data_IF_483382859431
#
_entry.id   IF_483382859431
#
_cell.length_a   1.000
_cell.length_b   1.000
_cell.length_c   1.000
_cell.angle_alpha   90.00
_cell.angle_beta   90.00
_cell.angle_gamma   90.00
#
_symmetry.space_group_name_H-M   'P 1'
#
loop_
_entity.id
_entity.type
_entity.pdbx_description
1 polymer ?
#
# COMPACT_ATOMS: atom_id res chain seq x y z
N UNK A 1 22.13 3.21 -13.58
CA UNK A 1 21.89 2.73 -12.48
C UNK A 1 20.23 3.42 -12.72
N UNK A 2 18.94 2.29 -12.46
CA UNK A 2 17.89 3.38 -12.61
C UNK A 2 17.24 3.52 -11.00
N UNK A 3 16.88 4.94 -11.16
CA UNK A 3 16.32 5.22 -9.34
C UNK A 3 15.38 4.55 -9.24
N UNK A 4 15.40 4.28 -7.77
CA UNK A 4 13.98 3.82 -7.01
C UNK A 4 13.23 4.82 -7.19
N UNK A 5 11.43 4.22 -7.92
CA UNK A 5 10.82 4.89 -8.17
C UNK A 5 10.15 5.83 -7.03
N UNK A 6 9.72 6.69 -6.87
CA UNK A 6 9.07 7.67 -5.40
C UNK A 6 9.68 7.78 -4.44
N UNK A 7 11.00 7.10 -4.50
CA UNK A 7 12.06 7.33 -3.17
C UNK A 7 11.37 8.38 -1.87
N UNK A 8 11.59 9.71 -2.62
CA UNK A 8 11.34 10.79 -1.87
C UNK A 8 9.84 11.69 -1.46
N UNK A 9 9.15 10.26 -1.93
CA UNK A 9 7.97 11.15 -2.24
C UNK A 9 6.89 9.51 -1.69
N UNK A 10 6.99 8.74 -1.64
CA UNK A 10 6.10 8.15 -0.66
C UNK A 10 6.74 7.33 0.32
N UNK A 11 5.68 6.82 1.50
CA UNK A 11 5.59 6.66 2.63
C UNK A 11 5.54 5.02 2.81
N UNK A 12 5.76 4.34 3.47
CA UNK A 12 4.54 3.07 3.76
C UNK A 12 3.94 3.25 5.19
N UNK A 13 3.11 2.74 5.22
CA UNK A 13 2.43 2.89 6.44
C UNK A 13 2.02 1.22 6.75
N UNK A 14 2.08 0.92 7.87
CA UNK A 14 2.00 -0.68 8.45
C UNK A 14 1.00 -0.70 9.72
N UNK A 15 0.17 -1.01 10.05
CA UNK A 15 -0.66 -1.34 11.04
C UNK A 15 0.07 -2.38 11.70
N UNK A 16 0.26 -2.36 13.16
CA UNK A 16 0.66 -4.50 13.66
C UNK A 16 0.13 -4.09 15.42
N UNK A 17 0.39 -5.43 15.14
CA UNK A 17 0.45 -5.56 17.08
C UNK A 17 1.14 -6.68 17.51
N UNK A 18 2.94 -7.05 16.43
CA UNK A 18 3.09 -7.65 16.56
C UNK A 18 4.73 -7.29 16.04
N UNK A 19 5.68 -7.99 15.95
CA UNK A 19 7.04 -8.05 15.66
C UNK A 19 7.21 -7.80 14.19
N UNK A 20 7.62 -7.27 13.44
CA UNK A 20 7.86 -6.75 11.81
C UNK A 20 8.70 -7.51 11.37
N UNK A 21 8.99 -8.90 11.94
CA UNK A 21 9.94 -9.59 11.08
C UNK A 21 9.70 -10.32 9.54
N UNK A 22 8.27 -9.74 8.97
CA UNK A 22 7.85 -9.80 7.84
C UNK A 22 8.37 -9.01 6.75
N UNK A 23 8.99 -7.40 7.15
CA UNK A 23 9.71 -6.54 6.72
C UNK A 23 11.30 -7.27 6.12
N UNK A 24 11.29 -8.41 6.51
CA UNK A 24 13.08 -8.85 5.75
C UNK A 24 12.54 -10.15 5.00
N UNK A 25 11.31 -10.01 4.22
CA UNK A 25 11.20 -10.91 3.10
C UNK A 25 10.82 -9.78 1.87
N UNK A 26 10.76 -8.49 2.74
CA UNK A 26 10.10 -7.27 1.22
C UNK A 26 11.24 -5.95 1.46
N UNK A 27 12.38 -7.21 2.45
CA UNK A 27 13.95 -6.11 2.45
C UNK A 27 13.64 -5.35 1.24
N UNK A 28 14.39 -5.92 0.08
CA UNK A 28 14.29 -5.79 -1.51
C UNK A 28 13.55 -4.46 -1.76
N UNK A 29 12.16 -4.51 -1.41
CA UNK A 29 11.61 -3.40 -1.60
C UNK A 29 10.91 -2.35 -1.14
N UNK A 30 11.48 -2.89 0.29
CA UNK A 30 10.73 -1.41 1.49
C UNK A 30 11.81 -0.76 1.51
N UNK A 31 13.09 -1.41 1.90
CA UNK A 31 14.05 -0.66 2.64
C UNK A 31 14.37 0.64 1.81
N UNK A 32 14.40 1.50 0.87
CA UNK A 32 14.66 2.42 0.36
C UNK A 32 13.57 3.81 0.34
N UNK A 33 12.29 2.98 1.34
CA UNK A 33 11.46 3.74 1.32
C UNK A 33 11.21 3.83 3.36
N UNK A 34 10.93 5.47 3.29
CA UNK A 34 10.30 5.85 4.69
C UNK A 34 8.88 4.78 5.25
N UNK A 35 8.99 4.06 6.63
CA UNK A 35 8.03 3.92 6.87
C UNK A 35 7.18 4.65 8.01
N UNK A 36 6.18 4.44 8.38
CA UNK A 36 5.30 5.03 9.36
C UNK A 36 4.75 3.87 9.87
N UNK A 37 4.68 3.46 10.73
CA UNK A 37 4.06 2.58 11.81
C UNK A 37 3.31 2.54 12.69
N UNK A 38 2.16 2.18 12.95
CA UNK A 38 1.26 2.11 13.53
C UNK A 38 1.09 0.85 14.68
N UNK A 39 1.63 1.16 15.38
CA UNK A 39 1.25 0.22 16.60
C UNK A 39 0.29 -0.03 17.68
N UNK A 40 -1.16 -1.17 17.50
CA UNK A 40 -2.24 -1.33 17.98
C UNK A 40 -2.09 -2.11 19.09
N UNK A 41 -2.62 -2.03 20.17
CA UNK A 41 -3.14 -2.45 21.33
C UNK A 41 -2.39 -2.32 22.47
N UNK A 42 -1.40 -3.23 23.11
CA UNK A 42 -1.18 -2.59 24.42
C UNK A 42 -0.02 -1.46 23.96
N UNK A 43 0.24 -0.04 24.41
CA UNK A 43 1.55 0.88 23.91
C UNK A 43 2.64 0.52 24.88
N UNK A 44 2.56 -0.40 25.66
CA UNK A 44 3.97 -0.71 26.40
C UNK A 44 4.36 -2.10 26.02
N UNK A 45 3.66 -2.53 25.37
CA UNK A 45 4.78 -3.49 24.66
C UNK A 45 5.77 -3.22 23.39
N UNK A 46 7.09 -3.42 23.51
CA UNK A 46 7.68 -3.02 22.88
C UNK A 46 7.82 -4.02 21.68
N UNK A 47 7.31 -3.41 20.33
CA UNK A 47 7.54 -4.34 19.24
C UNK A 47 9.02 -4.09 18.60
N UNK A 48 9.33 -5.13 17.61
CA UNK A 48 10.89 -4.80 17.10
C UNK A 48 10.52 -4.73 15.72
N UNK A 49 11.70 -3.75 14.86
CA UNK A 49 11.33 -4.01 13.48
C UNK A 49 12.73 -3.66 13.15
N UNK A 50 12.97 -4.90 12.06
CA UNK A 50 14.47 -5.31 11.78
C UNK A 50 15.12 -3.99 11.43
N UNK A 51 16.76 -3.93 11.55
CA UNK A 51 17.50 -2.54 11.36
C UNK A 51 17.51 -2.64 9.85
N UNK A 52 18.03 -1.54 9.70
CA UNK A 52 18.73 -0.97 8.39
C UNK A 52 16.82 -0.37 8.10
N UNK A 53 15.94 -0.16 8.44
CA UNK A 53 14.96 0.81 8.17
C UNK A 53 15.19 1.63 8.34
N UNK A 54 14.40 2.85 7.57
CA UNK A 54 14.08 4.25 8.60
C UNK A 54 12.39 4.59 9.20
N UNK A 55 11.95 4.64 9.67
CA UNK A 55 10.48 5.20 10.55
C UNK A 55 10.45 5.38 11.79
N UNK A 56 9.16 5.75 11.67
CA UNK A 56 8.53 6.55 12.43
C UNK A 56 7.52 5.15 13.39
N UNK A 57 7.02 5.41 14.66
CA UNK A 57 6.70 4.20 15.13
C UNK A 57 5.41 5.54 16.18
N UNK A 58 4.20 5.12 15.98
CA UNK A 58 3.30 5.65 16.79
C UNK A 58 2.47 4.72 17.20
N UNK A 59 2.22 5.25 18.71
CA UNK A 59 1.20 4.43 19.84
C UNK A 59 0.14 4.72 19.72
N UNK A 60 -0.87 4.24 20.55
CA UNK A 60 -2.05 4.59 20.95
C UNK A 60 -1.93 5.81 21.64
N UNK A 61 -1.01 5.86 22.61
CA UNK A 61 -0.83 7.32 23.53
C UNK A 61 -0.04 8.35 22.62
N UNK A 62 0.34 7.91 21.49
CA UNK A 62 1.42 9.29 21.04
C UNK A 62 -0.69 9.48 20.35
N UNK A 63 -1.39 8.95 19.59
CA UNK A 63 -2.66 9.12 18.83
C UNK A 63 -3.38 10.26 19.90
N UNK A 64 -3.79 9.67 21.10
CA UNK A 64 -4.04 11.00 21.86
C UNK A 64 -3.06 11.51 22.29
N UNK A 65 -2.65 11.38 23.14
CA UNK A 65 -1.34 12.87 22.98
C UNK A 65 -1.36 14.33 21.84
N UNK A 66 -1.53 13.50 20.55
CA UNK A 66 -1.47 14.11 19.08
C UNK A 66 -2.98 15.06 18.75
N UNK A 67 -3.97 13.96 19.03
CA UNK A 67 -5.34 14.29 18.50
C UNK A 67 -5.99 14.78 19.78
N UNK A 68 -5.74 14.35 21.03
CA UNK A 68 -6.36 14.94 21.97
C UNK A 68 -7.62 14.33 21.96
N UNK A 69 -8.82 15.29 22.00
CA UNK A 69 -10.27 14.70 21.93
C UNK A 69 -10.66 14.52 20.66
N UNK A 70 -10.24 13.92 19.74
CA UNK A 70 -10.45 13.76 18.46
C UNK A 70 -9.85 12.29 17.98
N UNK A 71 -8.88 12.00 19.25
CA UNK A 71 -8.49 10.12 19.09
C UNK A 71 -9.20 9.44 19.09
N UNK A 72 -10.68 9.44 19.06
CA UNK A 72 -11.71 8.47 19.05
C UNK A 72 -11.96 8.12 17.28
N UNK A 73 -11.21 9.56 16.66
CA UNK A 73 -11.87 9.13 15.49
C UNK A 73 -10.82 8.15 14.56
N UNK A 74 -9.66 7.70 15.07
CA UNK A 74 -8.71 6.85 15.21
C UNK A 74 -9.39 5.15 15.50
N UNK A 75 -9.22 4.12 14.75
CA UNK A 75 -9.87 3.13 15.64
C UNK A 75 -8.63 2.45 16.45
N UNK A 76 -9.06 1.45 16.94
CA UNK A 76 -8.81 0.69 18.16
C UNK A 76 -8.87 -0.47 17.98
N UNK A 77 -7.93 -1.59 18.10
CA UNK A 77 -7.78 -2.74 18.15
C UNK A 77 -8.54 -3.59 16.89
N UNK A 78 -7.95 -2.35 15.35
CA UNK A 78 -8.28 -3.31 13.80
C UNK A 78 -7.12 -2.21 13.26
N UNK A 79 -7.58 -3.12 11.58
CA UNK A 79 -5.90 -2.79 10.93
C UNK A 79 -6.43 -1.18 10.36
N UNK A 80 -7.17 -0.64 10.93
CA UNK A 80 -8.30 0.81 10.22
C UNK A 80 -7.29 2.04 11.05
N UNK A 81 -6.60 1.53 12.52
CA UNK A 81 -5.70 2.44 12.92
C UNK A 81 -5.06 3.14 12.22
N UNK A 82 -4.38 2.24 10.83
CA UNK A 82 -3.58 3.12 9.93
C UNK A 82 -3.79 4.44 8.97
N UNK A 83 -5.54 4.55 9.35
CA UNK A 83 -5.78 5.96 9.39
C UNK A 83 -4.59 6.98 9.79
N UNK A 84 -4.52 7.43 11.14
CA UNK A 84 -3.38 7.71 11.93
C UNK A 84 -2.02 8.16 10.86
N UNK A 85 -1.61 7.37 10.16
CA UNK A 85 -0.69 7.01 9.62
C UNK A 85 -0.86 7.90 8.13
N UNK A 86 -2.02 7.55 7.46
CA UNK A 86 -2.27 8.62 6.62
C UNK A 86 -2.79 10.18 6.53
N UNK A 87 -2.76 10.38 7.91
CA UNK A 87 -2.79 11.88 8.34
C UNK A 87 -1.83 12.46 8.96
N UNK A 88 -0.77 11.18 9.32
CA UNK A 88 0.64 12.68 9.83
C UNK A 88 1.95 12.08 8.41
N UNK A 89 1.42 11.19 7.28
CA UNK A 89 2.40 11.74 6.01
C UNK A 89 2.30 12.64 5.56
N UNK A 90 3.54 13.08 5.33
CA UNK A 90 4.02 14.63 4.44
C UNK A 90 4.08 14.19 3.32
N UNK A 91 3.89 13.20 2.74
CA UNK A 91 4.56 12.73 1.21
C UNK A 91 3.50 12.58 0.33
N UNK A 92 3.90 12.92 -0.91
CA UNK A 92 2.91 12.75 -2.17
C UNK A 92 1.96 11.65 -1.90
N UNK A 93 2.34 10.33 -1.83
CA UNK A 93 1.82 8.87 -1.67
C UNK A 93 2.36 8.22 -0.61
N UNK A 94 1.40 7.54 -0.97
CA UNK A 94 1.07 6.00 0.75
C UNK A 94 0.63 4.95 0.13
N UNK A 95 1.44 4.12 0.15
CA UNK A 95 1.37 2.54 -0.24
C UNK A 95 1.09 1.82 1.71
N UNK A 96 -0.08 1.48 1.46
CA UNK A 96 -0.25 0.62 2.65
C UNK A 96 -0.65 -1.01 2.84
N UNK A 97 -0.16 -1.68 3.54
CA UNK A 97 -0.31 -2.63 3.37
C UNK A 97 0.03 -3.69 4.74
N UNK A 98 -0.53 -4.56 4.94
CA UNK A 98 -0.44 -5.59 6.58
C UNK A 98 0.54 -5.94 7.24
N UNK A 99 0.84 -6.18 8.41
CA UNK A 99 2.11 -6.92 8.77
C UNK A 99 2.67 -8.39 8.82
N UNK A 100 1.30 -9.12 8.37
CA UNK A 100 1.29 -10.20 7.41
C UNK A 100 1.21 -10.48 6.26
N UNK A 101 1.37 -9.88 5.49
CA UNK A 101 1.15 -9.71 3.79
C UNK A 101 2.85 -10.55 3.52
N UNK A 102 2.82 -11.56 2.64
CA UNK A 102 3.66 -12.00 1.90
C UNK A 102 4.05 -12.06 0.56
N UNK A 103 5.02 -11.87 -0.39
CA UNK A 103 6.07 -11.95 -1.09
C UNK A 103 5.24 -12.13 -2.02
N UNK A 104 4.56 -12.57 -3.42
CA UNK A 104 3.88 -13.12 -4.37
C UNK A 104 4.81 -14.00 -5.00
N UNK A 105 4.88 -14.88 -5.49
CA UNK A 105 5.86 -15.54 -6.44
C UNK A 105 4.78 -15.40 -7.89
N UNK A 106 5.66 -15.41 -9.04
CA UNK A 106 5.20 -15.67 -10.05
C UNK A 106 4.99 -17.09 -10.68
N UNK A 107 4.50 -17.46 -11.33
CA UNK A 107 4.77 -18.85 -11.93
C UNK A 107 6.03 -19.39 -12.62
N UNK A 108 7.31 -18.88 -12.60
CA UNK A 108 8.49 -19.22 -12.22
C UNK A 108 9.15 -19.34 -11.00
N UNK A 109 8.56 -18.84 -10.13
CA UNK A 109 9.16 -18.90 -8.97
C UNK A 109 9.85 -17.16 -8.42
N UNK A 110 10.14 -16.59 -9.01
CA UNK A 110 10.68 -15.23 -8.56
C UNK A 110 9.54 -14.09 -7.91
N UNK A 111 10.33 -13.43 -6.99
CA UNK A 111 9.32 -12.79 -6.52
C UNK A 111 8.84 -11.05 -7.04
N UNK A 112 7.34 -10.82 -6.99
CA UNK A 112 6.66 -10.00 -7.68
C UNK A 112 6.85 -8.81 -6.83
N UNK A 113 6.98 -7.64 -7.24
CA UNK A 113 7.29 -6.04 -6.47
C UNK A 113 5.84 -5.55 -6.63
N UNK A 114 5.14 -5.80 -6.28
CA UNK A 114 4.09 -5.44 -6.21
C UNK A 114 3.35 -4.14 -5.42
N UNK A 115 4.88 -3.11 -5.02
CA UNK A 115 5.21 -1.78 -5.11
C UNK A 115 5.56 -1.41 -6.07
N UNK A 116 6.19 -1.55 -6.65
CA UNK A 116 6.65 -0.93 -8.18
C UNK A 116 4.95 -1.06 -8.96
N UNK A 117 4.48 -1.88 -9.37
CA UNK A 117 3.48 -2.25 -9.94
C UNK A 117 2.25 -1.56 -9.34
N UNK A 118 1.65 -1.60 -7.87
CA UNK A 118 1.18 0.27 -7.72
C UNK A 118 1.42 1.44 -7.92
N UNK A 119 2.91 2.29 -7.76
CA UNK A 119 3.45 2.63 -8.45
C UNK A 119 3.40 3.47 -9.88
N UNK A 120 3.67 2.16 -10.84
CA UNK A 120 3.00 2.21 -12.24
C UNK A 120 1.45 2.92 -12.43
N UNK A 121 0.67 2.20 -11.63
CA UNK A 121 -0.62 2.47 -11.88
C UNK A 121 -1.06 3.69 -11.42
N UNK A 122 -0.17 4.57 -10.14
CA UNK A 122 -0.33 5.86 -9.52
C UNK A 122 0.14 7.04 -10.79
N UNK A 123 1.65 6.31 -11.49
CA UNK A 123 1.82 7.11 -12.62
C UNK A 123 1.29 7.06 -13.82
N UNK A 124 0.55 5.94 -14.45
CA UNK A 124 0.38 6.35 -15.73
C UNK A 124 -1.17 6.31 -15.54
N UNK A 125 -1.56 6.73 -16.93
CA UNK A 125 -3.44 6.89 -16.89
C UNK A 125 -3.85 5.77 -16.84
N UNK A 126 -5.01 5.96 -16.45
CA UNK A 126 -5.89 4.60 -16.44
C UNK A 126 -7.34 5.21 -17.06
N UNK A 127 -8.04 3.50 -17.73
CA UNK A 127 -8.49 3.32 -18.77
C UNK A 127 -10.09 2.77 -17.93
N UNK A 128 -10.63 3.48 -17.43
CA UNK A 128 -11.92 2.80 -16.65
C UNK A 128 -13.25 2.55 -17.33
N UNK A 129 -13.25 3.59 -18.43
CA UNK A 129 -14.12 3.76 -19.15
C UNK A 129 -14.58 3.11 -20.33
N UNK A 130 -13.33 2.50 -21.15
CA UNK A 130 -13.16 1.87 -21.90
C UNK A 130 -11.91 0.71 -22.04
N UNK A 131 -11.98 -0.83 -21.78
CA UNK A 131 -10.93 -1.65 -21.40
C UNK A 131 -10.49 -1.96 -22.47
N UNK A 132 -9.22 -2.19 -22.76
CA UNK A 132 -8.77 -3.13 -23.87
C UNK A 132 -7.87 -4.65 -23.08
N UNK A 133 -8.12 -5.75 -23.86
CA UNK A 133 -7.97 -7.06 -23.18
C UNK A 133 -6.56 -7.55 -23.76
N UNK A 134 -6.13 -7.23 -24.43
CA UNK A 134 -4.83 -7.62 -25.20
C UNK A 134 -3.43 -6.74 -24.53
N UNK A 135 -3.19 -5.72 -24.60
CA UNK A 135 -2.38 -5.25 -23.72
C UNK A 135 -2.28 -3.93 -22.81
N UNK A 136 -2.08 -3.20 -22.10
CA UNK A 136 -1.78 -1.64 -21.36
C UNK A 136 -1.29 -1.13 -23.10
N UNK A 137 -2.22 -0.13 -22.93
CA UNK A 137 -2.15 1.11 -24.23
C UNK A 137 -0.50 1.89 -23.86
N UNK A 138 -0.55 2.25 -22.77
CA UNK A 138 0.69 2.86 -22.10
C UNK A 138 2.22 2.54 -21.49
N UNK A 139 2.24 0.98 -21.99
CA UNK A 139 3.34 0.79 -21.86
C UNK A 139 4.08 1.24 -23.30
N UNK A 140 5.56 0.75 -22.99
CA UNK A 140 6.32 1.43 -24.08
C UNK A 140 6.48 0.32 -25.32
N UNK A 141 6.27 0.90 -26.27
CA UNK A 141 6.15 0.48 -27.94
C UNK A 141 4.67 0.16 -28.39
N UNK A 142 4.09 0.14 -27.26
CA UNK A 142 2.19 0.17 -27.75
C UNK A 142 1.96 1.53 -28.57
N UNK A 143 0.41 1.13 -29.01
CA UNK A 143 -0.31 2.33 -29.34
C UNK A 143 -1.63 1.78 -29.01
N UNK A 144 -2.77 2.45 -29.17
CA UNK A 144 -4.18 2.34 -28.81
C UNK A 144 -4.66 1.15 -29.87
N UNK A 145 -5.52 0.45 -30.03
CA UNK A 145 -5.61 -0.63 -30.94
C UNK A 145 -7.13 -0.11 -31.59
N UNK A 146 -7.48 -0.31 -33.18
CA UNK A 146 -7.93 0.11 -33.80
C UNK A 146 -9.34 0.41 -33.05
N UNK A 147 -10.28 1.30 -33.42
CA UNK A 147 -11.75 1.51 -32.65
C UNK A 147 -11.74 2.09 -31.50
N UNK A 148 -10.45 2.09 -30.81
CA UNK A 148 -10.40 2.58 -29.11
C UNK A 148 -11.00 4.22 -29.60
N UNK A 149 -11.95 5.09 -28.60
CA UNK A 149 -11.96 6.17 -29.10
C UNK A 149 -10.99 7.45 -29.18
N UNK A 150 -11.13 8.30 -29.70
CA UNK A 150 -9.48 9.36 -29.23
C UNK A 150 -10.07 10.06 -28.38
N UNK A 151 -11.06 10.35 -28.03
CA UNK A 151 -11.66 10.72 -26.58
C UNK A 151 -11.34 10.20 -25.02
N UNK A 152 -10.87 9.04 -25.58
CA UNK A 152 -10.55 8.43 -24.08
C UNK A 152 -8.89 7.96 -24.17
N UNK A 153 -8.49 8.12 -24.90
CA UNK A 153 -6.96 8.01 -25.18
C UNK A 153 -5.78 8.47 -24.07
N UNK A 154 -6.51 9.77 -23.53
CA UNK A 154 -5.28 10.30 -23.13
C UNK A 154 -5.56 10.00 -21.60
N UNK A 155 -7.04 9.04 -20.95
CA UNK A 155 -6.87 7.80 -19.86
C UNK A 155 -7.80 9.45 -18.41
N UNK A 156 -7.64 8.79 -17.56
CA UNK A 156 -7.57 9.21 -16.48
C UNK A 156 -6.31 9.17 -15.17
N UNK A 157 -6.22 10.69 -14.23
CA UNK A 157 -5.34 10.09 -13.50
C UNK A 157 -5.96 8.94 -12.14
N UNK A 158 -5.07 7.99 -11.72
CA UNK A 158 -5.92 7.15 -10.62
C UNK A 158 -5.24 7.66 -9.27
N UNK A 159 -6.43 8.00 -8.52
CA UNK A 159 -6.18 8.47 -7.02
C UNK A 159 -5.93 7.34 -6.42
N UNK A 160 -6.73 6.21 -6.62
CA UNK A 160 -6.05 5.18 -5.81
C UNK A 160 -6.23 3.66 -6.76
N UNK A 161 -4.88 2.92 -6.29
CA UNK A 161 -4.75 1.62 -6.77
C UNK A 161 -4.92 0.74 -5.43
N UNK A 162 -6.15 -0.07 -5.55
CA UNK A 162 -6.16 -0.92 -4.73
C UNK A 162 -5.62 -2.57 -5.29
N UNK A 163 -5.34 -3.49 -4.22
CA UNK A 163 -5.27 -4.78 -4.44
C UNK A 163 -5.40 -5.98 -3.59
N UNK A 164 -5.99 -7.16 -3.95
CA UNK A 164 -6.82 -7.56 -3.16
C UNK A 164 -5.81 -8.86 -2.86
N UNK A 165 -6.26 -10.05 -1.47
CA UNK A 165 -6.08 -11.13 -1.26
C UNK A 165 -5.56 -12.00 -2.34
N UNK A 166 -4.59 -12.84 -2.66
CA UNK A 166 -4.22 -13.66 -3.45
C UNK A 166 -5.19 -15.09 -3.06
N UNK A 167 -5.39 -15.17 -1.30
CA UNK A 167 -5.45 -16.60 -0.91
C UNK A 167 -6.62 -16.80 -0.25
N UNK A 168 -7.43 -15.70 0.37
CA UNK A 168 -8.16 -15.47 0.80
C UNK A 168 -9.11 -14.38 0.10
N UNK A 169 -10.50 -14.65 -0.19
CA UNK A 169 -11.63 -14.17 -0.88
C UNK A 169 -12.00 -12.37 0.35
N UNK A 170 -11.59 -11.64 0.27
CA UNK A 170 -12.34 -10.40 0.64
C UNK A 170 -13.74 -10.64 0.55
N UNK A 171 -14.60 -10.91 1.07
CA UNK A 171 -16.16 -10.50 0.85
C UNK A 171 -16.28 -9.33 1.83
N UNK A 172 -17.76 -8.85 1.28
CA UNK A 172 -18.37 -7.53 2.41
C UNK A 172 -18.93 -8.43 3.42
N UNK A 173 -18.96 -7.35 4.66
CA UNK A 173 -19.48 -8.34 5.72
C UNK A 173 -20.97 -9.00 5.87
N UNK A 174 -21.98 -8.53 5.16
CA UNK A 174 -23.03 -9.33 5.21
C UNK A 174 -22.71 -10.77 4.05
N UNK A 175 -21.68 -10.97 3.13
CA UNK A 175 -21.39 -12.30 2.35
C UNK A 175 -20.39 -13.38 3.25
N UNK A 176 -19.73 -12.72 4.38
CA UNK A 176 -19.39 -13.31 4.71
C UNK A 176 -19.30 -13.84 6.23
N UNK A 177 -20.80 -13.48 6.49
CA UNK A 177 -21.92 -13.71 7.63
C UNK A 177 -22.37 -15.17 6.81
N UNK A 178 -22.63 -15.06 5.46
CA UNK A 178 -23.37 -16.32 5.09
C UNK A 178 -22.02 -17.65 5.23
N UNK A 179 -22.36 -18.62 5.60
CA UNK A 179 -22.08 -19.86 5.81
C UNK A 179 -21.89 -20.79 4.33
#
# INVERSE_FOLDING_TARGET
MSSVPLKDQLDIVIPTIRDLGFLEQWRPFFQPYHLIIIQDGDPSRKITVPEGFDYELYTRTDIERILGDKAWAISFKDSACRCFGFMVSKKRYIYTIDDDCFVAKNPSGDDINVLEQHIKNMLSPSTPFFFNTLYDPYREGTDFVRGYPFSLRDGVPTALSHGLWLNIPDYDAPTQLLP
#
